data_IF_637385652775
#
_entry.id   IF_637385652775
#
_cell.length_a   1.000
_cell.length_b   1.000
_cell.length_c   1.000
_cell.angle_alpha   90.00
_cell.angle_beta   90.00
_cell.angle_gamma   90.00
#
_symmetry.space_group_name_H-M   'P 1'
#
loop_
_entity.id
_entity.type
_entity.pdbx_description
1 polymer ?
#
# COMPACT_ATOMS: atom_id res chain seq x y z
N UNK A 1 4.02 12.60 13.54
CA UNK A 1 4.12 10.65 12.77
C UNK A 1 2.37 10.71 12.11
N UNK A 2 2.69 10.35 10.91
CA UNK A 2 1.47 9.58 10.31
C UNK A 2 0.83 8.53 11.53
N UNK A 3 -0.70 8.71 11.28
CA UNK A 3 -1.27 7.36 11.38
C UNK A 3 -1.19 6.42 10.79
N UNK A 4 -0.39 5.27 11.39
CA UNK A 4 -0.57 4.04 10.74
C UNK A 4 -1.66 3.59 10.68
N UNK A 5 -1.64 2.32 9.19
CA UNK A 5 -2.89 1.84 8.72
C UNK A 5 -3.46 0.99 10.23
N UNK A 6 -2.54 0.14 10.91
CA UNK A 6 -3.52 -0.50 12.42
C UNK A 6 -4.50 0.24 13.10
N UNK A 7 -3.59 1.98 13.77
CA UNK A 7 -4.81 2.29 13.79
C UNK A 7 -6.02 3.03 13.52
N UNK A 8 -5.98 3.20 12.54
CA UNK A 8 -6.74 3.45 11.52
C UNK A 8 -7.97 3.00 11.05
N UNK A 9 -7.43 1.65 10.99
CA UNK A 9 -8.13 0.58 10.93
C UNK A 9 -8.88 -0.02 11.94
N UNK A 10 -8.45 0.52 13.41
CA UNK A 10 -8.59 0.20 14.74
C UNK A 10 -9.92 1.09 15.69
N UNK A 11 -9.94 2.30 14.32
CA UNK A 11 -10.81 2.97 14.86
C UNK A 11 -11.88 2.79 13.92
N UNK A 12 -11.82 2.99 13.11
CA UNK A 12 -13.13 2.00 12.22
C UNK A 12 -13.92 0.28 12.22
N UNK A 13 -12.76 -0.13 13.31
CA UNK A 13 -13.76 -1.47 14.28
C UNK A 13 -14.49 -0.56 15.07
N UNK A 14 -13.83 0.30 15.82
CA UNK A 14 -14.32 0.71 16.94
C UNK A 14 -15.62 1.46 16.56
N UNK A 15 -15.79 2.33 15.04
CA UNK A 15 -17.37 2.90 14.96
C UNK A 15 -18.16 1.92 14.43
N UNK A 16 -17.85 1.41 13.94
CA UNK A 16 -18.43 -0.02 13.31
C UNK A 16 -19.26 -0.70 14.04
N UNK A 17 -18.57 -1.11 15.33
CA UNK A 17 -18.94 -1.76 16.44
C UNK A 17 -20.09 -1.21 17.13
N UNK A 18 -19.41 0.72 17.34
CA UNK A 18 -20.88 1.54 18.33
C UNK A 18 -21.80 1.96 17.52
N UNK A 19 -21.80 2.15 16.00
CA UNK A 19 -23.66 2.10 15.07
C UNK A 19 -23.44 0.45 14.77
N UNK A 20 -23.31 -0.62 15.11
CA UNK A 20 -23.65 -1.80 15.20
C UNK A 20 -24.88 -1.75 16.31
N UNK A 21 -24.10 -1.38 18.13
CA UNK A 21 -24.85 -1.68 18.32
C UNK A 21 -25.68 -0.52 18.99
N UNK A 22 -25.76 0.58 18.24
CA UNK A 22 -27.03 1.79 18.12
C UNK A 22 -27.75 0.95 17.50
N UNK A 23 -27.69 0.53 16.35
CA UNK A 23 -29.10 -0.26 15.32
C UNK A 23 -29.53 -1.68 16.33
N UNK A 24 -28.48 -2.25 16.88
CA UNK A 24 -29.31 -3.49 17.64
C UNK A 24 -30.25 -2.69 18.67
N UNK A 25 -29.78 -1.88 19.55
CA UNK A 25 -31.00 -1.07 20.35
C UNK A 25 -32.12 -0.59 19.57
N UNK A 26 -32.31 -0.37 18.80
CA UNK A 26 -33.86 -0.14 17.67
C UNK A 26 -34.02 -1.52 17.04
N UNK A 27 -33.70 -2.66 17.42
CA UNK A 27 -34.39 -3.72 16.83
C UNK A 27 -34.09 -4.32 15.63
N UNK A 28 -32.71 -3.36 15.32
CA UNK A 28 -32.80 -3.41 13.50
C UNK A 28 -31.51 -4.66 13.47
N UNK A 29 -31.66 -5.72 13.62
CA UNK A 29 -30.70 -6.80 13.61
C UNK A 29 -30.21 -7.45 12.44
N UNK A 30 -30.92 -7.09 11.45
CA UNK A 30 -30.53 -7.56 9.87
C UNK A 30 -29.55 -6.59 9.34
N UNK A 31 -29.28 -5.53 10.08
CA UNK A 31 -28.25 -4.43 9.63
C UNK A 31 -27.36 -4.50 10.64
N UNK A 32 -27.55 -4.78 11.88
CA UNK A 32 -26.32 -5.19 12.70
C UNK A 32 -24.92 -6.19 12.58
N UNK A 33 -25.89 -7.12 12.09
CA UNK A 33 -24.97 -8.16 11.67
C UNK A 33 -23.43 -7.94 11.07
N UNK A 34 -23.61 -8.05 9.56
CA UNK A 34 -23.02 -7.44 8.72
C UNK A 34 -22.02 -6.00 9.10
N UNK A 35 -22.42 -5.43 10.25
CA UNK A 35 -21.54 -4.01 10.66
C UNK A 35 -20.49 -4.76 11.90
N UNK A 36 -21.32 -5.60 12.39
CA UNK A 36 -20.72 -6.46 13.55
C UNK A 36 -19.41 -7.35 13.24
N UNK A 37 -19.94 -8.02 11.62
CA UNK A 37 -18.46 -8.95 11.20
C UNK A 37 -17.56 -7.74 10.52
N UNK A 38 -17.73 -6.86 9.93
CA UNK A 38 -16.54 -5.43 9.33
C UNK A 38 -16.22 -5.48 10.75
N UNK A 39 -16.47 -4.87 11.70
CA UNK A 39 -15.39 -4.59 12.84
C UNK A 39 -14.72 -5.62 13.47
N UNK A 40 -15.58 -6.67 13.09
CA UNK A 40 -14.27 -8.13 14.06
C UNK A 40 -13.25 -8.00 12.98
N UNK A 41 -13.22 -7.97 11.21
CA UNK A 41 -12.69 -8.44 10.44
C UNK A 41 -11.49 -6.93 10.41
N UNK A 42 -12.16 -5.67 10.84
CA UNK A 42 -11.08 -4.41 10.91
C UNK A 42 -10.43 -4.78 12.19
N UNK A 43 -10.57 -5.12 13.35
CA UNK A 43 -10.00 -5.52 14.20
C UNK A 43 -8.51 -6.55 14.05
N UNK A 44 -9.02 -7.42 13.75
CA UNK A 44 -7.67 -8.55 13.02
C UNK A 44 -6.92 -7.75 12.13
N UNK A 45 -7.62 -7.16 11.28
CA UNK A 45 -6.53 -6.56 10.34
C UNK A 45 -5.51 -5.20 11.14
N UNK A 46 -6.38 -4.96 11.65
CA UNK A 46 -5.71 -4.09 12.81
C UNK A 46 -4.62 -4.48 13.40
N UNK A 47 -4.92 -5.35 14.39
CA UNK A 47 -3.87 -6.39 15.32
C UNK A 47 -2.83 -6.93 14.40
N UNK A 48 -3.15 -7.68 13.04
CA UNK A 48 -2.58 -8.03 12.07
C UNK A 48 -1.53 -7.12 11.30
N UNK A 49 -1.68 -5.66 11.31
CA UNK A 49 -1.03 -4.70 11.07
C UNK A 49 0.17 -3.57 11.54
N UNK A 50 -0.01 -4.55 12.99
CA UNK A 50 0.28 -3.56 14.07
C UNK A 50 2.14 -3.52 13.99
N UNK A 51 2.88 -2.52 14.19
CA UNK A 51 4.53 -2.89 13.81
C UNK A 51 5.25 -3.73 14.71
N UNK A 52 4.32 -4.45 15.56
CA UNK A 52 5.44 -5.55 16.70
C UNK A 52 4.73 -6.83 16.12
N UNK A 53 3.53 -7.39 15.35
CA UNK A 53 3.52 -8.11 14.54
C UNK A 53 3.45 -8.05 12.93
N UNK A 54 3.63 -7.14 12.16
CA UNK A 54 3.61 -7.21 10.86
C UNK A 54 3.37 -8.17 10.30
N UNK A 55 2.03 -8.72 10.14
CA UNK A 55 1.76 -10.32 9.53
C UNK A 55 1.03 -10.00 8.36
N UNK A 56 1.58 -9.57 6.96
CA UNK A 56 1.29 -9.36 5.89
C UNK A 56 0.65 -10.55 5.23
N UNK A 57 1.35 -11.96 5.62
CA UNK A 57 0.58 -12.93 5.39
C UNK A 57 -1.12 -13.04 5.58
N UNK A 58 -1.58 -12.56 6.49
CA UNK A 58 -2.97 -13.03 7.46
C UNK A 58 -3.87 -12.74 6.25
N UNK A 59 -4.00 -12.08 5.16
CA UNK A 59 -4.68 -12.33 3.89
C UNK A 59 -4.66 -13.46 3.14
N UNK A 60 -3.45 -13.88 3.37
CA UNK A 60 -3.56 -15.02 2.45
C UNK A 60 -3.14 -15.22 1.30
N UNK A 61 -2.46 -14.19 0.77
CA UNK A 61 -1.53 -13.39 -0.68
C UNK A 61 -0.67 -14.32 -1.01
N UNK A 62 -0.75 -15.72 -2.17
CA UNK A 62 0.28 -16.34 -2.75
C UNK A 62 1.35 -15.61 -3.49
N UNK A 63 2.53 -15.88 -3.49
CA UNK A 63 3.33 -15.83 -4.01
C UNK A 63 3.09 -15.09 -5.50
N UNK A 64 2.12 -15.98 -6.11
CA UNK A 64 1.36 -15.50 -7.44
C UNK A 64 0.48 -14.64 -7.62
N UNK A 65 0.50 -13.89 -6.30
CA UNK A 65 -0.50 -12.80 -6.27
C UNK A 65 -2.06 -13.66 -6.46
N UNK A 66 -2.56 -14.27 -5.99
CA UNK A 66 -3.92 -14.26 -5.92
C UNK A 66 -4.32 -15.07 -4.53
N UNK A 67 -5.57 -14.77 -4.45
CA UNK A 67 -6.29 -14.90 -3.29
C UNK A 67 -7.31 -16.27 -3.23
N UNK A 68 -7.00 -17.17 -2.23
CA UNK A 68 -8.08 -18.10 -2.06
C UNK A 68 -9.33 -17.87 -2.26
N UNK A 69 -10.29 -18.58 -2.61
CA UNK A 69 -11.90 -18.24 -2.29
C UNK A 69 -12.23 -17.69 -0.75
N UNK A 70 -11.46 -18.78 0.14
CA UNK A 70 -11.88 -18.30 1.58
C UNK A 70 -10.77 -16.96 1.96
N UNK A 71 -10.36 -16.96 1.58
CA UNK A 71 -9.74 -15.00 1.93
C UNK A 71 -10.73 -13.91 1.13
N UNK A 72 -11.18 -13.97 0.29
CA UNK A 72 -12.31 -13.26 0.02
C UNK A 72 -13.44 -13.50 0.93
N UNK A 73 -14.14 -14.56 0.97
CA UNK A 73 -15.43 -14.24 1.97
C UNK A 73 -14.82 -13.71 3.51
N UNK A 74 -13.75 -14.22 4.34
CA UNK A 74 -13.61 -13.77 5.33
C UNK A 74 -12.92 -12.60 5.58
N UNK A 75 -12.63 -11.67 4.52
CA UNK A 75 -11.96 -10.76 4.02
C UNK A 75 -12.59 -9.90 3.09
N UNK A 76 -13.68 -9.99 2.84
CA UNK A 76 -14.14 -9.46 1.94
C UNK A 76 -14.93 -7.63 2.47
N UNK A 77 -15.14 -7.76 3.53
CA UNK A 77 -15.42 -6.03 4.07
C UNK A 77 -14.10 -5.44 3.82
N UNK A 78 -13.50 -5.85 4.04
CA UNK A 78 -11.68 -5.25 4.01
C UNK A 78 -10.88 -5.07 2.48
N UNK A 79 -11.29 -6.10 1.76
CA UNK A 79 -10.60 -6.38 0.50
C UNK A 79 -11.52 -5.29 -0.40
N UNK A 80 -12.57 -5.68 -0.51
CA UNK A 80 -13.59 -4.29 -1.08
C UNK A 80 -13.52 -3.24 -0.86
N UNK A 81 -13.59 -3.02 0.57
CA UNK A 81 -12.88 -1.15 0.73
C UNK A 81 -12.23 -0.88 -0.18
N UNK A 82 -10.74 -1.72 0.25
CA UNK A 82 -9.71 -1.30 -0.34
C UNK A 82 -9.88 -0.84 -1.86
N UNK A 83 -10.36 -2.51 -2.43
CA UNK A 83 -10.66 -1.88 -3.91
C UNK A 83 -11.24 -1.11 -4.37
N UNK A 84 -12.00 -0.72 -3.81
CA UNK A 84 -13.25 1.05 -4.18
C UNK A 84 -12.02 1.81 -3.76
N UNK A 85 -11.55 1.92 -2.65
CA UNK A 85 -11.08 3.03 -2.29
C UNK A 85 -9.57 3.41 -2.96
N UNK A 86 -8.95 2.93 -3.34
CA UNK A 86 -7.94 2.64 -4.69
C UNK A 86 -8.34 3.13 -6.04
N UNK A 87 -9.83 2.49 -6.77
CA UNK A 87 -10.51 3.22 -8.13
C UNK A 87 -11.38 3.97 -7.73
N UNK A 88 -11.64 4.78 -6.80
CA UNK A 88 -12.28 6.11 -6.04
C UNK A 88 -10.92 6.97 -5.78
N UNK A 89 -9.89 7.21 -5.47
CA UNK A 89 -8.90 7.56 -5.38
C UNK A 89 -8.21 7.99 -6.52
N UNK A 90 -8.01 7.16 -6.89
CA UNK A 90 -7.56 7.20 -9.00
C UNK A 90 -8.78 7.44 -9.98
N UNK A 91 -9.89 8.08 -9.36
CA UNK A 91 -11.07 8.73 -10.36
C UNK A 91 -10.79 10.08 -9.51
N UNK A 92 -10.26 10.40 -8.58
CA UNK A 92 -10.85 11.78 -8.03
C UNK A 92 -9.30 12.29 -8.56
N UNK A 93 -7.97 11.46 -8.40
CA UNK A 93 -6.63 12.27 -8.64
C UNK A 93 -6.40 11.58 -9.19
N UNK A 94 -5.92 12.66 -10.51
CA UNK A 94 -5.24 12.25 -11.85
C UNK A 94 -4.22 12.25 -12.11
N UNK A 95 -3.29 11.24 -11.24
CA UNK A 95 -1.62 10.99 -11.01
C UNK A 95 -1.61 9.96 -12.49
N UNK A 96 -0.52 10.39 -12.80
CA UNK A 96 0.24 9.34 -13.62
C UNK A 96 0.36 7.64 -13.20
N UNK A 97 -0.31 6.31 -13.84
CA UNK A 97 -0.33 5.51 -12.90
C UNK A 97 1.25 5.02 -12.91
N UNK A 98 2.15 5.22 -13.82
CA UNK A 98 3.71 4.86 -13.78
C UNK A 98 4.35 6.06 -14.20
N UNK A 99 5.50 5.92 -13.41
CA UNK A 99 6.71 6.60 -14.27
C UNK A 99 8.01 6.23 -14.64
N UNK A 100 8.41 6.16 -15.62
CA UNK A 100 9.64 5.97 -15.50
C UNK A 100 10.59 6.36 -15.11
N UNK A 101 11.85 5.75 -14.46
CA UNK A 101 12.40 6.54 -13.36
C UNK A 101 13.91 6.52 -14.41
N UNK A 102 14.16 5.29 -14.98
CA UNK A 102 15.64 5.49 -15.70
C UNK A 102 14.76 4.05 -17.20
N UNK A 103 15.68 4.13 -18.21
CA UNK A 103 15.03 3.23 -18.89
C UNK A 103 15.00 1.92 -18.53
N UNK A 104 13.92 1.40 -19.10
CA UNK A 104 12.81 0.43 -18.80
C UNK A 104 13.01 0.04 -17.32
N UNK A 105 12.82 0.86 -16.13
CA UNK A 105 12.40 0.86 -14.60
C UNK A 105 11.70 2.16 -14.15
N UNK A 106 10.50 1.34 -14.29
CA UNK A 106 9.36 2.11 -14.05
C UNK A 106 8.52 1.53 -12.88
N UNK A 107 7.89 3.22 -11.83
CA UNK A 107 7.47 3.00 -10.61
C UNK A 107 6.37 3.43 -10.29
N UNK A 108 4.86 2.72 -9.69
CA UNK A 108 3.50 3.17 -10.04
C UNK A 108 3.06 2.89 -9.15
N UNK A 109 1.59 2.75 -9.22
CA UNK A 109 0.43 2.55 -8.46
C UNK A 109 -0.11 0.95 -8.94
N UNK A 110 -1.51 0.17 -8.31
CA UNK A 110 -1.51 -0.77 -8.62
C UNK A 110 -1.90 -0.96 -10.34
N UNK A 111 -1.61 -2.03 -11.44
CA UNK A 111 -2.24 -1.72 -12.16
C UNK A 111 -3.17 -3.28 -12.61
N UNK A 112 -4.65 -2.17 -12.44
CA UNK A 112 -5.98 -3.32 -12.53
C UNK A 112 -5.91 -3.88 -13.64
N UNK A 113 -5.64 -3.25 -14.72
CA UNK A 113 -5.96 -3.98 -16.19
C UNK A 113 -4.13 -4.19 -16.97
N UNK A 114 -4.14 -4.89 -18.09
CA UNK A 114 -2.81 -4.51 -19.18
C UNK A 114 -2.33 -3.80 -19.71
N UNK A 115 -3.23 -2.57 -20.03
CA UNK A 115 -3.81 -1.48 -20.68
C UNK A 115 -3.12 -0.37 -19.50
N UNK A 116 -2.72 -0.83 -18.58
CA UNK A 116 -2.23 0.16 -17.26
C UNK A 116 -0.89 -0.31 -16.88
N UNK A 117 -0.16 -1.50 -17.76
CA UNK A 117 1.22 -1.72 -17.54
C UNK A 117 2.11 -0.60 -18.62
N UNK A 118 3.43 -0.50 -17.69
CA UNK A 118 4.36 -0.16 -18.83
C UNK A 118 4.70 -0.83 -20.19
N UNK A 119 4.90 -0.60 -21.46
CA UNK A 119 5.13 -0.91 -22.85
C UNK A 119 6.11 -2.24 -21.84
N UNK A 120 6.11 -3.70 -23.33
CA UNK A 120 7.08 -4.07 -23.23
C UNK A 120 6.76 -5.81 -21.88
N UNK A 121 5.50 -5.56 -21.82
CA UNK A 121 5.50 -6.89 -20.62
C UNK A 121 6.70 -6.62 -19.64
N UNK A 122 6.20 -5.84 -18.53
CA UNK A 122 7.27 -6.01 -18.13
C UNK A 122 7.56 -7.05 -16.87
N UNK A 123 8.80 -7.07 -15.92
CA UNK A 123 8.83 -8.01 -14.48
C UNK A 123 8.09 -6.89 -13.68
N UNK A 124 7.07 -7.83 -13.19
CA UNK A 124 6.45 -6.39 -12.31
C UNK A 124 6.78 -7.42 -10.42
N UNK A 125 7.01 -6.29 -9.54
CA UNK A 125 6.96 -5.89 -8.02
C UNK A 125 6.12 -5.89 -8.02
N UNK A 126 5.24 -6.56 -6.86
CA UNK A 126 4.18 -5.92 -6.22
C UNK A 126 4.26 -5.96 -4.56
N UNK A 127 4.33 -4.34 -3.72
CA UNK A 127 4.27 -4.36 -3.08
C UNK A 127 3.41 -4.53 -1.74
N UNK A 128 2.51 -4.56 -2.64
CA UNK A 128 1.14 -5.28 -1.84
C UNK A 128 0.87 -6.54 -1.25
N UNK A 129 0.05 -6.61 0.07
CA UNK A 129 -0.87 -7.52 0.68
C UNK A 129 -2.02 -7.91 0.41
N UNK A 130 -2.73 -6.68 -0.21
CA UNK A 130 -4.20 -5.99 0.11
C UNK A 130 -4.73 -6.04 -1.20
N UNK A 131 -3.89 -6.58 -2.59
CA UNK A 131 -4.06 -6.09 -3.87
C UNK A 131 -3.69 -7.22 -4.75
N UNK A 132 -4.94 -7.60 -5.27
CA UNK A 132 -4.74 -8.83 -6.44
C UNK A 132 -3.36 -8.54 -7.48
N UNK A 133 -3.17 -9.72 -7.89
CA UNK A 133 -2.22 -9.49 -9.61
C UNK A 133 -2.90 -9.73 -9.90
N UNK A 134 -3.17 -9.37 -11.54
CA UNK A 134 -3.78 -9.05 -12.99
C UNK A 134 -3.88 -10.25 -13.73
N UNK A 135 -4.55 -10.72 -14.07
CA UNK A 135 -4.56 -12.33 -14.32
C UNK A 135 -3.59 -12.12 -15.36
N UNK A 136 -3.64 -11.15 -16.14
CA UNK A 136 -2.65 -11.16 -17.47
C UNK A 136 -1.54 -11.50 -17.32
N UNK A 137 -0.77 -10.74 -15.82
CA UNK A 137 0.44 -10.73 -15.76
C UNK A 137 1.28 -12.20 -15.59
N UNK A 138 2.38 -12.45 -16.64
CA UNK A 138 2.65 -14.00 -15.78
C UNK A 138 3.38 -14.38 -14.81
N UNK A 139 2.76 -15.37 -14.22
CA UNK A 139 3.11 -15.85 -13.03
C UNK A 139 5.12 -15.83 -12.92
N UNK A 140 5.87 -15.96 -14.19
CA UNK A 140 6.84 -16.36 -14.11
C UNK A 140 7.94 -14.69 -14.46
N UNK A 141 6.56 -13.50 -14.57
CA UNK A 141 7.04 -12.12 -14.62
C UNK A 141 6.65 -11.53 -13.51
N UNK A 142 6.10 -12.22 -12.05
CA UNK A 142 5.54 -11.85 -11.21
C UNK A 142 6.60 -11.94 -9.70
N UNK A 143 6.96 -11.07 -9.05
CA UNK A 143 6.56 -11.20 -8.03
C UNK A 143 6.39 -10.18 -6.39
N UNK A 144 5.74 -11.14 -5.74
CA UNK A 144 4.72 -10.29 -4.82
C UNK A 144 5.95 -10.27 -3.13
N UNK A 145 6.07 -8.96 -2.89
CA UNK A 145 6.74 -8.22 -1.89
C UNK A 145 5.51 -7.57 -1.11
N UNK A 146 5.25 -8.75 0.00
CA UNK A 146 3.92 -8.49 0.97
C UNK A 146 4.06 -7.93 1.73
N UNK A 147 3.70 -6.26 1.94
CA UNK A 147 3.76 -5.31 2.77
C UNK A 147 2.46 -4.57 3.01
N UNK A 148 2.11 -4.46 4.44
CA UNK A 148 1.19 -3.99 4.81
C UNK A 148 1.32 -2.32 4.47
N UNK A 149 0.28 -1.70 3.83
CA UNK A 149 -0.15 0.29 3.45
C UNK A 149 0.82 0.65 5.18
N UNK A 150 1.74 1.68 4.75
CA UNK A 150 1.90 2.29 5.93
C UNK A 150 3.59 2.17 6.38
N UNK A 151 3.57 0.22 6.08
CA UNK A 151 4.72 -0.43 6.47
C UNK A 151 5.98 -0.35 5.60
N UNK A 152 7.16 -0.94 6.00
CA UNK A 152 8.26 -0.85 5.00
C UNK A 152 8.31 -2.70 4.45
N UNK A 153 8.87 -2.66 3.88
CA UNK A 153 9.38 -4.43 2.99
C UNK A 153 11.04 -4.22 3.86
N UNK A 154 10.86 -5.70 4.73
CA UNK A 154 12.12 -6.19 5.29
C UNK A 154 13.25 -5.79 4.29
N UNK A 155 14.45 -5.29 4.74
CA UNK A 155 15.47 -5.59 4.46
C UNK A 155 16.07 -6.27 3.45
N UNK A 156 15.94 -8.13 3.67
CA UNK A 156 16.10 -8.80 3.17
C UNK A 156 14.79 -9.36 2.09
N UNK A 157 13.73 -8.77 2.05
CA UNK A 157 12.99 -8.55 1.24
C UNK A 157 13.13 -8.00 -0.03
N UNK A 158 13.84 -6.47 0.31
CA UNK A 158 14.50 -5.53 -0.53
C UNK A 158 15.22 -5.89 -1.17
N UNK A 159 16.07 -6.72 -0.77
CA UNK A 159 17.90 -7.54 -1.48
C UNK A 159 17.00 -8.48 -2.03
N UNK A 160 16.25 -9.35 -1.68
CA UNK A 160 15.87 -10.52 -2.72
C UNK A 160 14.75 -9.85 -4.03
N UNK A 161 14.09 -9.13 -3.71
CA UNK A 161 13.00 -7.92 -4.83
C UNK A 161 14.23 -7.54 -5.75
N UNK A 162 15.30 -6.66 -5.71
CA UNK A 162 16.39 -6.26 -6.05
C UNK A 162 17.24 -7.38 -6.71
N UNK A 163 17.85 -8.37 -6.33
CA UNK A 163 18.24 -9.38 -7.07
C UNK A 163 17.57 -9.58 -8.10
N UNK A 164 16.22 -10.05 -8.07
CA UNK A 164 15.05 -11.06 -8.81
C UNK A 164 15.18 -9.99 -9.90
N UNK A 165 14.89 -8.42 -9.76
CA UNK A 165 14.92 -7.00 -10.94
C UNK A 165 16.03 -7.22 -11.66
N UNK A 166 17.24 -7.93 -10.77
CA UNK A 166 18.47 -7.49 -11.78
C UNK A 166 18.91 -8.64 -12.71
N UNK A 167 18.05 -9.65 -12.25
CA UNK A 167 18.30 -10.94 -13.42
C UNK A 167 17.31 -10.99 -14.09
N UNK A 168 15.92 -10.05 -14.22
CA UNK A 168 15.40 -9.59 -14.94
C UNK A 168 15.77 -9.06 -16.00
N UNK A 169 16.05 -8.03 -15.87
CA UNK A 169 17.41 -6.82 -16.24
C UNK A 169 18.33 -7.62 -17.38
N UNK A 170 18.75 -8.54 -16.92
CA UNK A 170 19.67 -8.99 -17.58
C UNK A 170 19.41 -10.13 -19.07
N UNK A 171 18.04 -10.14 -18.35
CA UNK A 171 17.37 -10.57 -19.98
C UNK A 171 16.67 -9.78 -20.88
N UNK A 172 16.87 -8.78 -20.74
CA UNK A 172 16.51 -7.21 -21.57
C UNK A 172 14.60 -6.95 -21.08
N UNK A 173 14.38 -7.64 -19.94
CA UNK A 173 12.79 -7.10 -18.98
C UNK A 173 12.90 -5.67 -18.89
N UNK A 174 12.27 -5.49 -19.17
CA UNK A 174 11.78 -3.88 -18.59
C UNK A 174 11.38 -4.38 -16.87
N UNK A 175 11.41 -3.31 -15.91
CA UNK A 175 11.10 -3.73 -14.61
C UNK A 175 10.15 -3.07 -14.02
N UNK A 176 8.77 -3.24 -13.61
CA UNK A 176 7.95 -2.27 -12.88
C UNK A 176 7.42 -2.56 -11.24
N UNK A 177 7.67 -1.63 -10.69
CA UNK A 177 7.64 -1.69 -8.83
C UNK A 177 6.45 -0.97 -8.63
N UNK A 178 5.72 -1.93 -8.39
CA UNK A 178 4.35 -1.00 -7.37
C UNK A 178 3.74 -1.22 -6.62
N UNK A 179 2.91 -0.25 -5.56
CA UNK A 179 2.01 -0.67 -4.65
C UNK A 179 0.71 -0.45 -4.84
N UNK A 180 -0.10 0.35 -3.68
CA UNK A 180 -1.62 0.74 -4.41
C UNK A 180 -1.27 1.70 -4.40
N UNK A 181 -0.34 3.13 -4.90
CA UNK A 181 -0.76 4.30 -5.36
C UNK A 181 0.74 4.83 -5.85
N UNK A 182 1.30 4.06 -5.53
CA UNK A 182 3.09 4.46 -6.01
C UNK A 182 4.01 5.48 -5.35
N UNK A 183 3.57 5.43 -4.32
CA UNK A 183 4.26 6.60 -2.86
C UNK A 183 5.16 5.83 -2.31
N UNK A 184 5.06 5.33 -1.51
CA UNK A 184 5.56 4.53 -0.49
C UNK A 184 6.37 3.12 -0.55
N UNK A 185 5.77 2.20 0.05
CA UNK A 185 6.01 0.47 -0.78
C UNK A 185 7.15 0.19 -1.68
N UNK A 186 6.59 0.90 -3.08
CA UNK A 186 7.15 0.53 -4.26
C UNK A 186 8.32 1.43 -4.55
N UNK A 187 8.49 2.77 -4.00
CA UNK A 187 9.51 4.07 -4.05
C UNK A 187 10.73 2.77 -3.19
N UNK A 188 10.28 2.47 -2.06
CA UNK A 188 11.24 1.85 -1.13
C UNK A 188 12.05 1.06 -2.02
N UNK A 189 11.37 0.31 -2.77
CA UNK A 189 11.80 -0.82 -3.13
C UNK A 189 12.66 -0.73 -4.41
N UNK A 190 11.88 0.66 -5.10
CA UNK A 190 13.00 1.14 -6.55
C UNK A 190 14.06 2.29 -5.80
N UNK A 191 14.30 2.59 -4.79
CA UNK A 191 15.21 3.52 -4.21
C UNK A 191 16.65 2.24 -4.13
N UNK A 192 16.38 1.33 -3.87
CA UNK A 192 17.40 -0.10 -3.84
C UNK A 192 17.50 -0.96 -5.24
N UNK A 193 16.73 -1.27 -5.96
CA UNK A 193 16.78 -1.00 -7.35
C UNK A 193 17.30 0.07 -7.91
N UNK A 194 17.61 1.25 -7.84
CA UNK A 194 18.56 2.16 -8.62
C UNK A 194 20.25 2.17 -8.33
N UNK A 195 19.94 1.98 -6.59
CA UNK A 195 21.04 1.71 -6.33
C UNK A 195 22.14 0.69 -7.01
N UNK A 196 21.46 -0.06 -6.67
CA UNK A 196 21.87 -1.93 -6.94
C UNK A 196 22.64 -1.96 -9.37
N UNK A 197 21.52 -1.02 -9.38
CA UNK A 197 21.61 -0.74 -10.88
C UNK A 197 22.96 0.19 -11.11
N UNK A 198 23.47 0.45 -10.05
CA UNK A 198 24.48 1.62 -10.20
C UNK A 198 24.06 3.12 -10.52
N UNK A 199 22.85 3.61 -10.91
CA UNK A 199 22.39 4.73 -11.38
C UNK A 199 21.88 5.72 -10.09
N UNK A 200 22.18 5.10 -9.05
CA UNK A 200 22.46 6.21 -7.72
C UNK A 200 23.78 5.93 -6.77
N UNK A 201 24.11 6.82 -6.38
CA UNK A 201 25.68 6.50 -5.12
C UNK A 201 24.89 5.70 -4.19
N UNK A 202 23.64 6.08 -3.60
CA UNK A 202 22.77 5.58 -2.29
C UNK A 202 21.42 6.02 -2.20
N UNK A 203 20.68 5.82 -1.60
CA UNK A 203 19.14 5.22 -1.73
C UNK A 203 18.69 7.09 -1.56
N UNK A 204 19.48 7.79 -1.10
CA UNK A 204 19.25 9.00 -0.86
C UNK A 204 19.55 10.17 -2.14
N UNK A 205 19.92 9.45 -2.69
CA UNK A 205 20.32 10.04 -4.28
C UNK A 205 19.06 9.16 -5.18
N UNK A 206 18.51 8.13 -4.70
CA UNK A 206 17.80 7.28 -5.35
C UNK A 206 16.37 7.79 -5.36
N UNK A 207 16.49 8.60 -4.13
CA UNK A 207 14.57 9.34 -3.48
C UNK A 207 14.38 10.06 -4.12
N UNK A 208 15.76 11.06 -4.15
CA UNK A 208 15.60 12.25 -5.02
C UNK A 208 15.19 12.36 -6.52
N UNK A 209 16.26 11.50 -7.17
CA UNK A 209 16.02 10.76 -8.52
C UNK A 209 14.44 10.65 -8.83
N UNK A 210 13.73 9.78 -8.00
CA UNK A 210 12.06 9.55 -8.25
C UNK A 210 11.23 10.50 -8.12
N UNK A 211 12.06 11.60 -6.72
CA UNK A 211 11.04 12.72 -6.34
C UNK A 211 11.38 13.76 -7.81
N UNK A 212 11.85 14.10 -8.38
CA UNK A 212 12.17 14.84 -9.63
C UNK A 212 10.97 14.00 -10.87
N UNK A 213 11.41 13.03 -11.33
CA UNK A 213 9.98 12.21 -12.17
C UNK A 213 8.92 11.96 -11.41
N UNK A 214 8.61 12.36 -10.29
CA UNK A 214 7.09 11.73 -9.54
C UNK A 214 7.51 12.63 -8.30
N UNK A 215 6.25 13.84 -8.24
CA UNK A 215 6.68 14.87 -6.82
C UNK A 215 5.82 13.66 -5.84
N UNK A 216 4.95 13.50 -6.14
CA UNK A 216 3.67 12.49 -5.42
C UNK A 216 4.27 11.57 -4.52
N UNK A 217 5.24 10.92 -4.48
CA UNK A 217 6.42 10.10 -3.55
C UNK A 217 6.22 10.40 -1.94
N UNK A 218 5.90 9.68 -1.48
CA UNK A 218 5.82 9.63 0.26
C UNK A 218 6.29 8.92 1.09
N UNK A 219 7.80 9.00 1.07
CA UNK A 219 8.35 7.57 1.90
C UNK A 219 8.07 7.96 3.53
N UNK A 220 7.70 7.29 4.25
CA UNK A 220 7.62 7.59 5.85
C UNK A 220 8.94 7.26 6.51
N UNK A 221 9.04 7.32 7.58
CA UNK A 221 10.51 6.71 8.76
C UNK A 221 10.50 5.15 8.53
N UNK A 222 9.62 4.21 8.49
CA UNK A 222 9.99 2.97 8.15
C UNK A 222 10.80 2.80 6.97
N UNK A 223 9.96 3.51 5.95
CA UNK A 223 10.69 3.30 4.85
C UNK A 223 12.55 3.22 4.53
N UNK A 224 12.58 4.48 5.09
CA UNK A 224 14.22 5.55 4.97
C UNK A 224 14.87 4.10 6.74
N UNK A 225 14.48 3.61 7.53
CA UNK A 225 15.04 3.25 8.18
C UNK A 225 15.46 1.45 7.64
N UNK A 226 14.68 1.27 6.84
CA UNK A 226 14.51 -0.14 6.33
C UNK A 226 15.46 -0.07 5.05
N UNK A 227 15.70 1.15 4.21
CA UNK A 227 17.08 1.27 3.65
C UNK A 227 18.11 1.25 4.08
N UNK A 228 17.86 2.29 5.08
CA UNK A 228 19.51 2.00 5.65
C UNK A 228 20.09 1.05 6.46
N UNK A 229 19.20 -0.07 6.85
CA UNK A 229 19.47 -1.32 7.14
C UNK A 229 19.96 -2.11 6.47
N UNK A 230 19.44 -2.02 5.17
CA UNK A 230 19.91 -2.81 3.69
C UNK A 230 20.95 -2.32 3.08
N UNK A 231 20.88 -1.21 3.39
CA UNK A 231 22.48 -0.33 2.64
C UNK A 231 23.58 -0.89 3.66
N UNK A 232 23.56 -0.83 5.00
CA UNK A 232 24.41 -1.32 5.64
C UNK A 232 24.80 -2.37 5.39
N UNK A 233 24.03 -3.59 4.96
CA UNK A 233 24.38 -4.92 4.44
C UNK A 233 24.73 -5.24 3.19
N UNK A 234 24.80 -4.38 2.45
CA UNK A 234 25.82 -3.90 0.83
C UNK A 234 27.02 -3.70 1.29
N UNK A 235 27.67 -2.55 2.21
CA UNK A 235 28.44 -1.99 2.51
C UNK A 235 29.42 -3.20 3.44
N UNK A 236 28.90 -3.84 3.81
CA UNK A 236 29.29 -5.29 4.76
C UNK A 236 30.02 -6.31 4.17
N UNK A 237 30.89 -6.99 3.97
CA UNK A 237 31.35 -7.52 2.91
C UNK A 237 30.64 -8.47 2.97
N UNK A 238 30.27 -9.80 2.69
CA UNK A 238 29.64 -11.33 3.26
C UNK A 238 30.71 -11.97 3.46
N UNK A 239 31.55 -12.01 4.64
CA UNK A 239 32.64 -12.91 4.94
C UNK A 239 31.87 -14.32 5.30
N UNK A 240 31.49 -14.69 3.95
CA UNK A 240 31.18 -16.07 3.97
C UNK A 240 31.21 -16.03 2.15
N UNK A 241 32.19 -16.84 1.58
CA UNK A 241 32.38 -18.32 0.99
C UNK A 241 33.67 -17.99 0.33
N UNK A 242 34.97 -17.89 1.23
CA UNK A 242 36.13 -17.64 1.01
C UNK A 242 36.32 -19.57 1.28
N UNK A 243 36.45 -20.32 0.56
CA UNK A 243 37.74 -21.39 0.21
C UNK A 243 37.53 -21.60 -1.54
N UNK A 244 39.18 -20.95 -1.01
CA UNK A 244 39.44 -20.82 -2.57
C UNK A 244 39.83 -22.06 -3.07
N UNK A 245 40.06 -21.90 -4.32
CA UNK A 245 40.74 -23.07 -5.34
C UNK A 245 41.01 -22.01 -6.39
N UNK A 246 41.96 -22.38 -6.97
CA UNK A 246 42.70 -21.65 -8.57
C UNK A 246 42.19 -21.87 -9.72
N UNK A 247 41.97 -20.97 -11.09
CA UNK A 247 42.13 -21.20 -12.14
C UNK A 247 42.50 -22.49 -12.66
N UNK A 248 41.67 -23.11 -13.15
CA UNK A 248 42.20 -23.81 -15.06
C UNK A 248 41.08 -23.59 -15.53
N UNK A 249 41.13 -23.35 -16.71
CA UNK A 249 40.22 -23.77 -17.99
C UNK A 249 40.27 -25.20 -18.71
N UNK A 250 39.25 -25.62 -19.97
CA UNK A 250 38.43 -26.64 -19.55
C UNK A 250 39.14 -27.87 -20.47
N UNK A 251 38.59 -28.86 -20.57
CA UNK A 251 38.08 -29.76 -21.28
C UNK A 251 37.56 -31.03 -20.80
N UNK A 252 36.31 -31.67 -21.46
CA UNK A 252 35.52 -33.18 -21.91
C UNK A 252 35.07 -33.92 -20.65
N UNK A 253 33.70 -34.16 -21.20
CA UNK A 253 33.25 -35.52 -20.99
C UNK A 253 33.55 -36.30 -20.14
N UNK A 254 32.92 -36.93 -19.33
CA UNK A 254 32.28 -38.52 -19.65
C UNK A 254 31.13 -38.97 -18.81
N UNK A 255 30.51 -40.27 -19.01
CA UNK A 255 28.76 -39.82 -18.61
C UNK A 255 29.10 -41.64 -17.49
N UNK A 256 27.50 -41.35 -17.03
CA UNK A 256 27.36 -42.54 -16.39
C UNK A 256 27.15 -42.87 -14.99
N UNK A 257 26.31 -43.26 -14.33
CA UNK A 257 25.78 -43.76 -13.34
C UNK A 257 24.86 -43.44 -12.13
N UNK A 258 24.11 -43.49 -11.91
CA UNK A 258 23.03 -43.55 -10.67
C UNK A 258 23.57 -45.20 -9.76
N UNK A 259 23.31 -45.25 -8.31
CA UNK A 259 21.96 -45.68 -7.58
C UNK A 259 21.57 -45.00 -5.89
N UNK A 260 20.72 -44.75 -6.07
CA UNK A 260 19.79 -45.20 -4.68
C UNK A 260 20.29 -45.21 -3.44
N UNK A 261 19.53 -44.13 -2.28
CA UNK A 261 18.85 -44.89 -1.32
C UNK A 261 19.68 -43.95 -0.01
N UNK A 262 19.24 -43.23 0.65
CA UNK A 262 18.84 -43.66 2.19
C UNK A 262 17.74 -42.17 2.37
N UNK A 263 16.83 -42.94 2.86
CA UNK A 263 15.76 -42.02 4.25
C UNK A 263 16.28 -42.13 5.07
N UNK A 264 15.48 -41.79 6.81
CA UNK A 264 15.67 -41.69 7.90
C UNK A 264 16.01 -40.57 8.50
N UNK A 265 15.75 -39.84 9.61
CA UNK A 265 14.59 -39.99 10.24
C UNK A 265 14.66 -38.90 11.26
N UNK A 266 13.41 -38.72 11.81
CA UNK A 266 12.93 -37.28 12.56
C UNK A 266 13.31 -38.15 14.15
N UNK A 267 13.90 -37.76 14.82
CA UNK A 267 13.48 -38.01 16.74
C UNK A 267 12.49 -36.84 17.16
N UNK A 268 11.45 -36.84 17.65
CA UNK A 268 10.27 -36.67 18.14
C UNK A 268 10.15 -36.66 19.63
N UNK A 269 10.43 -36.27 20.56
CA UNK A 269 9.82 -36.46 21.82
C UNK A 269 11.34 -36.56 22.92
N UNK A 270 11.17 -35.39 23.98
CA UNK A 270 11.12 -35.45 25.33
C UNK A 270 11.37 -33.92 25.40
N UNK A 271 10.76 -33.76 26.83
CA UNK A 271 9.45 -33.52 27.56
C UNK A 271 8.96 -32.54 28.25
N UNK A 272 8.44 -32.03 28.42
CA UNK A 272 7.79 -31.04 29.79
C UNK A 272 8.48 -30.60 30.39
N UNK A 273 8.03 -29.52 30.98
CA UNK A 273 8.63 -29.03 31.94
C UNK A 273 7.21 -27.54 32.36
N UNK A 274 6.65 -28.13 32.89
CA UNK A 274 5.12 -27.36 33.66
C UNK A 274 6.01 -26.06 34.36
N UNK A 275 5.92 -24.75 34.01
CA UNK A 275 5.84 -24.07 35.41
C UNK A 275 4.09 -22.87 35.16
N UNK A 276 3.27 -23.03 35.82
CA UNK A 276 2.10 -22.47 36.44
C UNK A 276 2.22 -20.97 37.06
N UNK A 277 2.50 -20.05 36.41
CA UNK A 277 1.81 -18.93 37.06
C UNK A 277 0.69 -18.22 37.09
N UNK A 278 0.21 -17.56 37.79
CA UNK A 278 -1.57 -16.76 38.01
C UNK A 278 -1.39 -15.99 37.55
N UNK A 279 -2.66 -15.55 37.11
CA UNK A 279 -3.45 -14.32 36.71
C UNK A 279 -4.27 -13.86 37.50
N UNK A 280 -3.85 -12.49 37.67
CA UNK A 280 -4.83 -11.70 38.49
C UNK A 280 -5.93 -11.45 37.46
N UNK A 281 -6.69 -11.60 38.33
CA UNK A 281 -8.39 -10.83 37.71
C UNK A 281 -8.33 -9.25 37.85
N UNK A 282 -8.31 -8.67 36.84
CA UNK A 282 -8.87 -7.20 36.77
C UNK A 282 -10.28 -7.34 36.31
N UNK A 283 -11.15 -7.06 37.33
CA UNK A 283 -12.65 -7.05 37.69
C UNK A 283 -12.60 -5.22 37.39
N UNK A 284 -13.20 -4.97 36.10
CA UNK A 284 -13.85 -3.36 35.57
C UNK A 284 -15.26 -3.14 36.66
N UNK A 285 -14.95 -2.60 37.61
CA UNK A 285 -15.98 -2.33 37.68
C UNK A 285 -16.71 -0.92 37.35
N UNK A 286 -18.03 -1.13 36.20
CA UNK A 286 -18.69 0.05 35.65
C UNK A 286 -19.57 0.84 36.96
N UNK A 287 -18.70 2.37 37.09
CA UNK A 287 -19.80 3.42 37.82
C UNK A 287 -20.92 3.86 37.02
N UNK A 288 -21.98 4.02 37.70
CA UNK A 288 -22.70 4.83 36.74
C UNK A 288 -22.16 6.33 36.85
N UNK A 289 -22.25 6.65 35.80
CA UNK A 289 -22.43 8.44 35.62
C UNK A 289 -23.47 8.66 34.80
N UNK A 290 -24.49 8.58 34.90
CA UNK A 290 -25.70 9.27 34.14
C UNK A 290 -25.14 11.29 34.41
N UNK A 291 -24.89 11.70 33.56
CA UNK A 291 -25.52 12.98 32.56
C UNK A 291 -24.54 13.54 31.30
N UNK A 292 -25.05 14.37 30.33
CA UNK A 292 -24.23 14.69 29.46
C UNK A 292 -23.49 14.18 28.12
N UNK A 293 -24.01 13.70 27.27
CA UNK A 293 -23.35 14.14 26.06
C UNK A 293 -24.84 14.61 24.65
N UNK A 294 -24.36 15.59 24.44
CA UNK A 294 -25.21 16.53 23.77
C UNK A 294 -25.07 16.02 22.28
N UNK A 295 -25.66 15.77 21.36
CA UNK A 295 -26.37 14.91 20.34
C UNK A 295 -24.95 15.28 19.20
N UNK A 296 -24.13 14.77 18.86
CA UNK A 296 -22.96 14.74 17.65
C UNK A 296 -24.14 13.70 16.77
N UNK A 297 -24.27 14.57 15.84
CA UNK A 297 -25.19 14.22 14.57
C UNK A 297 -23.79 13.31 13.89
N UNK A 298 -24.60 12.22 13.09
CA UNK A 298 -23.27 11.05 12.37
C UNK A 298 -22.98 11.99 11.46
N UNK A 299 -23.41 12.91 10.84
CA UNK A 299 -23.09 13.70 9.57
C UNK A 299 -22.13 14.55 10.12
N UNK A 300 -21.73 14.69 11.68
CA UNK A 300 -20.42 15.91 12.29
C UNK A 300 -19.17 15.00 12.19
N UNK A 301 -19.21 13.31 12.43
CA UNK A 301 -18.80 12.81 12.35
C UNK A 301 -17.48 12.10 10.90
N UNK A 302 -18.80 11.76 9.95
CA UNK A 302 -18.08 11.81 8.93
C UNK A 302 -17.61 13.05 8.31
N UNK A 303 -17.60 14.43 8.73
CA UNK A 303 -17.27 15.94 7.91
C UNK A 303 -15.44 16.34 8.62
N UNK A 304 -15.80 15.46 10.31
CA UNK A 304 -14.45 15.32 10.56
C UNK A 304 -13.51 14.38 10.06
N UNK A 305 -13.92 13.37 9.67
CA UNK A 305 -12.97 12.17 8.76
C UNK A 305 -11.86 12.73 7.40
N UNK A 306 -13.32 13.61 6.88
CA UNK A 306 -12.74 14.50 5.50
C UNK A 306 -12.06 15.48 5.79
N UNK A 307 -12.24 16.10 6.75
CA UNK A 307 -11.14 17.18 7.14
C UNK A 307 -9.62 16.80 7.43
N UNK A 308 -9.62 15.93 8.41
CA UNK A 308 -8.80 15.59 8.99
C UNK A 308 -7.32 14.10 8.13
N UNK A 309 -8.24 13.83 6.71
CA UNK A 309 -7.63 13.18 5.92
C UNK A 309 -7.06 13.91 4.49
N UNK A 310 -7.63 15.71 4.50
CA UNK A 310 -7.40 16.08 3.63
C UNK A 310 -6.48 17.24 4.28
N UNK A 311 -5.41 17.11 4.30
CA UNK A 311 -4.27 18.34 3.81
C UNK A 311 -3.37 18.57 5.51
N UNK A 312 -2.39 18.98 4.94
CA UNK A 312 -2.17 20.45 4.93
C UNK A 312 -2.41 21.45 3.59
N UNK A 313 -3.39 21.91 3.19
CA UNK A 313 -3.34 22.59 1.96
C UNK A 313 -3.47 23.91 2.01
N UNK A 314 -2.26 24.45 0.78
CA UNK A 314 -1.80 25.63 1.24
C UNK A 314 -2.95 26.28 0.90
N UNK A 315 -3.12 27.72 2.05
CA UNK A 315 -4.32 28.40 1.93
C UNK A 315 -4.02 29.52 0.84
N UNK A 316 -3.03 29.63 0.13
CA UNK A 316 -2.45 30.53 -0.88
C UNK A 316 -3.65 30.41 -2.48
N UNK A 317 -4.49 28.58 -2.37
CA UNK A 317 -4.94 28.30 -3.82
C UNK A 317 -6.17 28.58 -3.69
N UNK A 318 -6.83 28.76 -2.04
CA UNK A 318 -8.43 28.77 -2.39
C UNK A 318 -8.86 30.09 -2.38
N UNK A 319 -7.87 31.01 -2.11
CA UNK A 319 -7.81 32.48 -2.24
C UNK A 319 -7.99 32.78 -3.53
N UNK A 320 -6.99 32.04 -4.59
CA UNK A 320 -6.97 32.11 -5.85
C UNK A 320 -8.10 31.82 -6.68
N UNK A 321 -8.49 30.75 -6.23
CA UNK A 321 -9.80 30.03 -6.84
C UNK A 321 -11.08 31.01 -6.74
N UNK A 322 -11.33 31.36 -5.47
CA UNK A 322 -12.39 32.28 -5.13
C UNK A 322 -12.66 33.54 -5.77
N UNK A 323 -11.08 34.66 -6.01
CA UNK A 323 -11.32 35.25 -6.94
C UNK A 323 -11.31 35.45 -8.11
N UNK A 324 -10.73 34.40 -8.79
CA UNK A 324 -11.11 34.24 -10.32
C UNK A 324 -12.30 33.74 -10.78
N UNK A 325 -13.41 33.31 -9.20
CA UNK A 325 -14.72 32.75 -9.89
C UNK A 325 -15.41 33.94 -9.80
N UNK A 326 -15.36 35.19 -8.88
CA UNK A 326 -16.24 36.27 -8.24
C UNK A 326 -15.91 37.25 -9.60
N UNK A 327 -14.59 37.73 -10.40
CA UNK A 327 -14.20 38.09 -11.71
C UNK A 327 -14.98 37.41 -12.84
N UNK A 328 -14.95 36.61 -13.27
CA UNK A 328 -15.58 35.58 -14.21
C UNK A 328 -17.21 35.98 -14.36
N UNK A 329 -17.71 35.56 -13.38
CA UNK A 329 -18.77 36.20 -12.97
C UNK A 329 -19.31 37.94 -12.91
N UNK A 330 -18.71 38.52 -12.12
CA UNK A 330 -19.16 40.21 -12.89
C UNK A 330 -18.75 40.22 -14.37
N UNK A 331 -17.94 39.51 -15.24
CA UNK A 331 -17.88 39.84 -16.62
C UNK A 331 -18.85 39.61 -17.23
N UNK A 332 -19.42 38.27 -17.07
CA UNK A 332 -20.66 38.06 -17.61
C UNK A 332 -21.72 38.59 -17.30
N UNK A 333 -22.01 39.24 -15.67
CA UNK A 333 -23.05 40.07 -15.83
C UNK A 333 -23.31 41.03 -16.44
N UNK A 334 -22.05 41.64 -16.45
CA UNK A 334 -21.42 43.15 -17.65
C UNK A 334 -21.71 43.18 -18.61
N UNK A 335 -21.41 41.90 -19.28
CA UNK A 335 -21.62 41.35 -20.66
C UNK A 335 -23.00 41.26 -20.86
N UNK A 336 -23.86 40.85 -20.04
CA UNK A 336 -25.39 40.71 -20.49
C UNK A 336 -26.13 41.58 -20.35
N UNK A 337 -25.82 42.47 -19.45
CA UNK A 337 -26.48 44.03 -19.34
C UNK A 337 -26.23 44.90 -20.18
N UNK A 338 -25.28 44.63 -21.48
CA UNK A 338 -24.94 45.83 -22.22
C UNK A 338 -25.16 44.19 -23.86
N UNK A 339 -25.70 44.03 -23.58
CA UNK A 339 -26.81 43.32 -25.06
C UNK A 339 -28.63 43.37 -24.70
N UNK A 340 -28.64 43.32 -23.21
CA UNK A 340 -29.99 43.64 -23.33
C UNK A 340 -30.32 45.61 -23.19
N UNK A 341 -29.39 46.11 -23.26
CA UNK A 341 -29.40 47.36 -23.55
C UNK A 341 -29.19 47.96 -24.83
N UNK A 342 -28.38 47.09 -25.88
CA UNK A 342 -28.08 47.49 -27.32
C UNK A 342 -29.46 46.86 -27.64
N UNK A 343 -30.25 45.20 -27.09
CA UNK A 343 -31.79 45.04 -28.06
C UNK A 343 -33.17 46.16 -27.73
N UNK A 344 -33.07 46.55 -26.12
CA UNK A 344 -33.49 47.69 -26.21
C UNK A 344 -33.52 48.92 -26.77
N UNK A 345 -32.55 49.40 -27.08
CA UNK A 345 -32.71 50.60 -27.95
C UNK A 345 -32.51 50.15 -29.75
N UNK A 346 -32.24 49.10 -29.71
CA UNK A 346 -33.27 48.82 -31.37
C UNK A 346 -34.40 48.34 -31.16
N UNK A 347 -34.86 48.08 -30.14
CA UNK A 347 -36.67 47.97 -30.43
C UNK A 347 -37.59 49.43 -30.54
N UNK A 348 -36.31 50.63 -30.11
CA UNK A 348 -37.10 51.95 -29.96
C UNK A 348 -36.87 52.59 -31.38
N UNK A 349 -36.23 51.82 -32.30
CA UNK A 349 -35.85 52.56 -33.69
C UNK A 349 -36.37 51.99 -34.79
N UNK A 350 -37.68 51.41 -35.05
CA UNK A 350 -38.88 50.56 -35.46
C UNK A 350 -40.29 50.99 -34.72
#
# INVERSE_FOLDING_TARGET
MGWGISRLIGLKAAVFLSVAYFFHRLDMTLLSFPLIYASVIALLVSIASHPSIDLPLLLGKGSNGSFPVWSWIMFSPFLLFIHLFVLLRRFVKNEPLYTEIADGVYVGGWPSSVERLPPGEPAVIDCTCELPRSSTISENSYLCVATWDTRAPQPSQIESAVRWALRKRSQNKAVYVHCAYGHGRSVCVMCALLVALGLAEDWKAAEQMIREKRPSISMNSLHRKSLEEWAKHLLTPSKRSGESDPVQEPLEVWNNSVPVGLTLSVPMKFLLQEKKESMPAMFICFSDSRRDIARISVLDITHQMIKSTIHPMNTSIIHRLSNDSLEISSSESYSRGREDQRLLRARRRR
#
